data_IF_137316156225
#
_entry.id   IF_137316156225
#
_cell.length_a   1.000
_cell.length_b   1.000
_cell.length_c   1.000
_cell.angle_alpha   90.00
_cell.angle_beta   90.00
_cell.angle_gamma   90.00
#
_symmetry.space_group_name_H-M   'P 1'
#
loop_
_entity.id
_entity.type
_entity.pdbx_description
1 polymer ?
#
# COMPACT_ATOMS: atom_id res chain seq x y z
N UNK A 1 -27.85 -12.79 0.37
CA UNK A 1 -26.83 -13.91 0.27
C UNK A 1 -27.12 -14.10 -1.09
N UNK A 2 -28.04 -14.07 -1.79
CA UNK A 2 -28.24 -14.23 -3.61
C UNK A 2 -27.88 -12.96 -4.50
N UNK A 3 -27.79 -12.01 -3.69
CA UNK A 3 -27.50 -10.66 -4.72
C UNK A 3 -26.19 -10.36 -4.89
N UNK A 4 -25.33 -11.10 -4.32
CA UNK A 4 -23.38 -10.69 -4.33
C UNK A 4 -23.00 -12.00 -4.73
N UNK A 5 -23.47 -13.23 -5.21
CA UNK A 5 -23.44 -14.46 -5.95
C UNK A 5 -23.56 -14.03 -7.50
N UNK A 6 -24.91 -12.91 -7.61
CA UNK A 6 -24.99 -12.56 -9.15
C UNK A 6 -24.74 -11.06 -9.75
N UNK A 7 -23.52 -10.90 -8.89
CA UNK A 7 -22.63 -9.56 -9.32
C UNK A 7 -21.34 -10.16 -9.76
N UNK A 8 -21.45 -9.49 -11.41
CA UNK A 8 -20.18 -9.60 -11.96
C UNK A 8 -19.55 -8.53 -11.94
N UNK A 9 -18.09 -8.11 -11.76
CA UNK A 9 -17.54 -6.77 -11.66
C UNK A 9 -16.98 -6.60 -12.85
N UNK A 10 -17.13 -7.26 -14.07
CA UNK A 10 -16.70 -6.53 -15.09
C UNK A 10 -16.04 -5.97 -15.51
N UNK A 11 -14.88 -6.64 -14.73
CA UNK A 11 -12.86 -6.41 -14.89
C UNK A 11 -12.57 -6.75 -15.88
N UNK A 12 -11.77 -6.64 -16.91
CA UNK A 12 -11.49 -7.16 -18.02
C UNK A 12 -10.05 -7.40 -16.90
N UNK A 13 -9.40 -8.82 -18.06
CA UNK A 13 -7.78 -9.17 -17.46
C UNK A 13 -7.18 -8.13 -18.66
N UNK A 14 -6.09 -7.78 -17.45
CA UNK A 14 -5.06 -6.13 -17.52
C UNK A 14 -3.88 -7.47 -17.94
N UNK A 15 -2.72 -7.13 -18.55
CA UNK A 15 -1.50 -7.26 -18.54
C UNK A 15 -0.53 -6.30 -18.59
N UNK A 16 0.51 -5.99 -17.24
CA UNK A 16 1.46 -4.60 -17.18
C UNK A 16 2.88 -5.02 -18.02
N UNK A 17 3.19 -6.12 -18.04
CA UNK A 17 4.14 -6.66 -19.09
C UNK A 17 4.02 -8.35 -19.30
N UNK A 18 4.15 -8.95 -20.36
CA UNK A 18 3.78 -10.24 -20.77
C UNK A 18 3.01 -10.65 -19.88
N UNK A 19 2.94 -11.79 -19.12
CA UNK A 19 2.50 -12.15 -18.54
C UNK A 19 1.97 -11.71 -16.93
N UNK A 20 2.47 -10.53 -16.67
CA UNK A 20 2.48 -10.83 -15.27
C UNK A 20 1.48 -10.09 -14.67
N UNK A 21 0.75 -9.64 -13.36
CA UNK A 21 -0.20 -9.62 -13.26
C UNK A 21 -0.09 -7.96 -12.16
N UNK A 22 1.20 -7.70 -11.72
CA UNK A 22 1.35 -6.83 -11.24
C UNK A 22 2.14 -5.70 -11.78
N UNK A 23 2.30 -4.26 -11.04
CA UNK A 23 2.98 -3.58 -11.83
C UNK A 23 4.48 -3.49 -12.07
N UNK A 24 5.06 -2.64 -12.59
CA UNK A 24 6.71 -2.67 -13.00
C UNK A 24 7.20 -2.16 -11.42
N UNK A 25 6.16 -1.13 -10.64
CA UNK A 25 7.20 -0.76 -9.31
C UNK A 25 6.95 -1.92 -7.81
N UNK A 26 6.18 -2.31 -8.02
CA UNK A 26 5.97 -3.57 -7.30
C UNK A 26 7.03 -4.90 -7.45
N UNK A 27 6.69 -5.05 -9.13
CA UNK A 27 8.07 -6.25 -9.52
C UNK A 27 9.46 -6.03 -9.38
N UNK A 28 9.56 -4.80 -8.91
CA UNK A 28 10.68 -4.14 -9.20
C UNK A 28 11.73 -3.98 -7.32
N UNK A 29 10.76 -4.29 -6.78
CA UNK A 29 11.09 -4.40 -5.15
C UNK A 29 11.97 -5.89 -5.06
N UNK A 30 12.47 -5.41 -3.86
CA UNK A 30 13.84 -6.76 -3.76
C UNK A 30 13.55 -6.81 -2.30
N UNK A 31 13.93 -8.08 -1.51
CA UNK A 31 13.97 -7.96 -0.30
C UNK A 31 14.85 -7.30 0.63
N UNK A 32 13.79 -6.45 1.86
CA UNK A 32 12.96 -7.20 2.52
C UNK A 32 11.83 -6.07 2.55
N UNK A 33 12.12 -5.17 0.86
CA UNK A 33 10.34 -4.48 0.80
C UNK A 33 9.49 -5.05 -0.25
N UNK A 34 10.01 -6.22 -0.77
CA UNK A 34 8.87 -7.19 -1.85
C UNK A 34 7.99 -7.74 -0.54
N UNK A 35 8.81 -8.40 0.28
CA UNK A 35 7.68 -9.17 1.49
C UNK A 35 7.52 -8.20 2.47
N UNK A 36 7.65 -6.71 2.87
CA UNK A 36 7.61 -5.91 4.13
C UNK A 36 7.17 -6.95 5.38
N UNK A 37 8.13 -7.65 5.17
CA UNK A 37 7.99 -8.42 6.71
C UNK A 37 8.57 -7.71 7.65
N UNK A 38 7.70 -7.35 9.20
CA UNK A 38 7.38 -6.21 9.58
C UNK A 38 9.10 -6.21 10.28
N UNK A 39 9.30 -7.69 11.47
CA UNK A 39 10.41 -7.74 11.78
C UNK A 39 11.84 -7.72 11.42
N UNK A 40 11.75 -7.85 10.08
CA UNK A 40 13.34 -7.98 9.24
C UNK A 40 13.60 -6.43 8.71
N UNK A 41 12.08 -5.63 8.55
CA UNK A 41 12.27 -4.25 7.54
C UNK A 41 12.84 -3.78 9.65
N UNK A 42 11.86 -3.17 10.00
CA UNK A 42 12.88 -2.64 11.68
C UNK A 42 14.20 -2.32 11.36
N UNK A 43 14.75 -4.21 11.43
CA UNK A 43 16.24 -4.61 11.89
C UNK A 43 17.00 -4.19 10.99
N UNK A 44 16.66 -3.56 9.48
CA UNK A 44 17.49 -3.09 8.59
C UNK A 44 18.36 -1.71 8.67
N UNK A 45 19.62 -1.74 8.94
CA UNK A 45 20.54 -0.70 9.00
C UNK A 45 20.01 0.54 8.15
N UNK A 46 19.93 1.68 8.55
CA UNK A 46 20.03 2.70 7.68
C UNK A 46 21.14 3.38 6.86
N UNK A 47 21.87 2.32 6.17
CA UNK A 47 22.93 2.82 5.70
C UNK A 47 22.21 3.63 3.98
N UNK A 48 23.00 4.21 3.54
CA UNK A 48 23.08 5.12 2.13
C UNK A 48 22.19 4.14 1.09
N UNK A 49 22.28 2.89 1.04
CA UNK A 49 22.11 1.98 -0.04
C UNK A 49 20.70 1.76 0.71
N UNK A 50 20.11 1.31 1.88
CA UNK A 50 19.01 0.87 2.40
C UNK A 50 18.00 2.14 2.41
N UNK A 51 18.82 3.34 2.20
CA UNK A 51 17.46 4.80 2.58
C UNK A 51 17.14 4.50 1.02
N UNK A 52 18.43 4.57 -0.51
CA UNK A 52 18.10 4.63 -1.48
C UNK A 52 17.39 4.02 -1.87
N UNK A 53 17.37 2.76 -1.60
CA UNK A 53 16.23 1.49 -1.90
C UNK A 53 14.39 1.84 -1.49
N UNK A 54 14.42 2.27 -0.06
CA UNK A 54 13.14 2.54 0.04
C UNK A 54 12.86 4.04 -0.61
N UNK A 55 13.69 4.91 -0.38
CA UNK A 55 12.98 5.92 -1.35
C UNK A 55 13.03 5.25 -3.01
N UNK A 56 13.67 4.37 -3.61
CA UNK A 56 13.44 4.25 -4.73
C UNK A 56 12.24 3.64 -4.55
N UNK A 57 11.53 2.43 -3.78
CA UNK A 57 10.57 2.03 -3.52
C UNK A 57 9.50 3.24 -3.42
N UNK A 58 9.50 3.85 -2.39
CA UNK A 58 8.24 4.92 -2.61
C UNK A 58 7.89 5.76 -3.94
N UNK A 59 9.37 6.19 -4.21
CA UNK A 59 8.88 6.80 -5.96
C UNK A 59 8.41 6.13 -6.79
N UNK A 60 8.65 4.56 -6.98
CA UNK A 60 8.53 3.54 -7.85
C UNK A 60 6.75 3.62 -7.61
N UNK A 61 5.86 3.39 -6.46
CA UNK A 61 4.98 3.33 -6.05
C UNK A 61 3.94 4.87 -6.60
N UNK A 62 4.59 5.70 -6.11
CA UNK A 62 3.98 6.83 -6.00
C UNK A 62 3.39 7.58 -7.78
N UNK A 63 4.56 6.99 -8.87
CA UNK A 63 4.83 7.65 -10.26
C UNK A 63 4.16 6.38 -10.61
N UNK A 64 3.90 5.13 -10.30
CA UNK A 64 3.12 3.96 -10.71
C UNK A 64 1.71 3.80 -9.70
N UNK A 65 0.44 4.57 -10.09
CA UNK A 65 -0.92 4.63 -9.12
C UNK A 65 -1.78 3.21 -9.89
N UNK A 66 -1.93 2.34 -9.12
CA UNK A 66 -2.97 1.59 -10.06
C UNK A 66 -4.04 1.64 -10.40
N UNK A 67 -4.80 0.92 -11.09
CA UNK A 67 -6.40 1.03 -11.30
C UNK A 67 -7.02 1.38 -10.33
N UNK A 68 -8.54 1.96 -10.41
CA UNK A 68 -9.38 1.97 -9.02
C UNK A 68 -9.85 0.26 -8.85
N UNK A 69 -9.67 -0.05 -7.85
CA UNK A 69 -10.40 -1.22 -7.53
C UNK A 69 -11.92 -1.15 -7.41
N UNK A 70 -12.69 -2.17 -8.36
CA UNK A 70 -14.17 -2.12 -7.91
C UNK A 70 -14.74 -2.00 -6.27
N UNK A 71 -15.68 -1.63 -5.81
CA UNK A 71 -16.35 -1.57 -4.83
C UNK A 71 -17.21 -2.78 -4.56
N UNK A 72 -17.60 -3.91 -3.85
CA UNK A 72 -18.85 -4.82 -3.64
C UNK A 72 -19.92 -4.16 -3.49
N UNK A 73 -20.90 -3.81 -4.06
CA UNK A 73 -22.13 -3.53 -3.59
C UNK A 73 -22.73 -3.72 -2.41
N UNK A 74 -22.39 -4.51 -1.60
CA UNK A 74 -22.78 -4.62 -0.42
C UNK A 74 -20.99 -4.95 0.52
N UNK A 75 -20.28 -3.63 1.00
CA UNK A 75 -18.94 -4.14 1.49
C UNK A 75 -19.48 -5.13 2.63
N UNK A 76 -18.26 -5.74 3.27
CA UNK A 76 -18.76 -7.07 3.92
C UNK A 76 -18.02 -8.23 3.28
N UNK A 77 -19.13 -9.41 2.87
CA UNK A 77 -18.73 -10.76 3.14
C UNK A 77 -17.99 -10.95 1.58
N UNK A 78 -18.29 -10.32 0.25
CA UNK A 78 -17.73 -10.22 -0.64
C UNK A 78 -15.97 -9.72 -0.66
N UNK A 79 -15.91 -8.40 -0.01
CA UNK A 79 -14.67 -8.28 0.53
C UNK A 79 -13.30 -9.23 1.49
N UNK A 80 -13.91 -9.72 2.13
CA UNK A 80 -13.57 -10.63 2.96
C UNK A 80 -13.19 -11.84 1.97
N UNK A 81 -14.00 -12.66 0.95
CA UNK A 81 -13.93 -13.44 0.32
C UNK A 81 -12.31 -13.06 -1.14
N UNK A 82 -12.41 -11.54 -1.51
CA UNK A 82 -11.13 -11.30 -1.79
C UNK A 82 -9.80 -10.87 -1.00
N UNK A 83 -9.70 -10.61 0.38
CA UNK A 83 -8.80 -10.87 1.45
C UNK A 83 -8.56 -11.74 1.51
N UNK A 84 -9.08 -12.70 1.44
CA UNK A 84 -8.76 -14.35 1.88
C UNK A 84 -8.03 -14.93 0.37
N UNK A 85 -8.56 -14.82 -0.55
CA UNK A 85 -7.95 -15.37 -1.85
C UNK A 85 -6.45 -14.23 -2.15
N UNK A 86 -6.73 -12.96 -1.94
CA UNK A 86 -5.32 -12.31 -1.89
C UNK A 86 -3.98 -12.94 -0.85
N UNK A 87 -4.81 -13.28 0.41
CA UNK A 87 -3.96 -13.59 1.09
C UNK A 87 -2.99 -15.21 0.75
N UNK A 88 -3.84 -15.87 0.07
CA UNK A 88 -3.87 -17.45 -0.82
C UNK A 88 -2.55 -17.24 -1.42
N UNK A 89 -3.00 -15.43 -2.65
CA UNK A 89 -1.78 -15.21 -3.22
C UNK A 89 -0.68 -15.02 -2.96
N UNK A 90 -0.94 -14.37 -1.86
CA UNK A 90 0.33 -13.87 -1.15
C UNK A 90 1.62 -14.72 -0.09
N UNK A 91 0.60 -15.80 0.37
CA UNK A 91 1.43 -16.99 1.24
C UNK A 91 2.04 -18.11 -0.34
N UNK A 92 1.37 -18.02 -1.05
CA UNK A 92 1.71 -18.85 -2.34
C UNK A 92 2.62 -18.48 -3.32
N UNK A 93 2.74 -16.88 -3.12
CA UNK A 93 3.61 -16.52 -4.12
C UNK A 93 3.94 -15.36 -3.59
N UNK A 94 4.86 -15.31 -2.90
CA UNK A 94 5.26 -14.39 -1.99
C UNK A 94 6.45 -13.28 -2.81
N UNK A 95 6.97 -13.36 -3.66
CA UNK A 95 7.57 -12.21 -4.55
C UNK A 95 6.22 -11.45 -5.28
N UNK A 96 6.90 -10.58 -5.21
CA UNK A 96 5.54 -9.16 -6.38
C UNK A 96 5.83 -10.13 -7.70
N UNK A 97 7.10 -10.01 -8.27
CA UNK A 97 7.72 -10.10 -9.72
C UNK A 97 7.20 -11.35 -10.19
N UNK A 98 6.99 -12.25 -8.98
CA UNK A 98 6.42 -13.65 -9.76
C UNK A 98 4.79 -14.05 -9.54
N UNK A 99 4.46 -13.14 -9.45
CA UNK A 99 2.71 -12.81 -9.69
C UNK A 99 2.62 -12.93 -10.82
N UNK A 100 2.23 -14.07 -12.07
CA UNK A 100 2.00 -14.11 -13.39
C UNK A 100 0.59 -14.73 -12.98
N UNK A 101 -0.37 -14.25 -14.10
CA UNK A 101 -1.63 -14.69 -14.50
C UNK A 101 -1.61 -16.70 -14.67
N UNK A 102 -0.98 -17.01 -15.51
CA UNK A 102 -0.49 -18.37 -15.39
C UNK A 102 -0.68 -19.29 -14.08
N UNK A 103 0.09 -18.83 -12.53
CA UNK A 103 0.65 -18.97 -11.70
C UNK A 103 -0.71 -18.48 -10.99
N UNK A 104 -0.92 -17.50 -10.92
CA UNK A 104 -2.50 -17.22 -10.36
C UNK A 104 -3.46 -18.42 -10.74
N UNK A 105 -3.92 -18.18 -11.68
CA UNK A 105 -4.91 -19.29 -12.33
C UNK A 105 -4.41 -20.77 -11.93
N UNK A 106 -3.46 -21.12 -12.06
CA UNK A 106 -3.10 -22.19 -11.49
C UNK A 106 -3.63 -22.63 -10.03
N UNK A 107 -3.38 -21.16 -9.21
CA UNK A 107 -3.74 -21.28 -8.01
C UNK A 107 -5.20 -21.75 -7.64
N UNK A 108 -5.79 -20.73 -8.28
CA UNK A 108 -7.19 -20.26 -8.33
C UNK A 108 -7.95 -22.22 -8.66
N UNK A 109 -7.64 -22.72 -9.51
CA UNK A 109 -7.42 -23.56 -10.06
C UNK A 109 -7.67 -25.10 -8.64
N UNK A 110 -6.50 -24.54 -7.56
CA UNK A 110 -5.81 -25.71 -7.30
C UNK A 110 -6.89 -25.38 -5.60
N UNK A 111 -7.82 -23.84 -5.64
CA UNK A 111 -8.25 -23.99 -4.85
C UNK A 111 -10.09 -23.87 -4.30
N UNK A 112 -10.35 -24.11 -6.12
CA UNK A 112 -11.28 -23.91 -6.36
C UNK A 112 -12.18 -25.11 -5.61
N UNK A 113 -12.05 -26.32 -5.57
CA UNK A 113 -12.56 -27.75 -5.17
C UNK A 113 -13.19 -27.61 -3.76
N UNK A 114 -12.14 -26.47 -3.00
CA UNK A 114 -12.65 -26.62 -1.13
C UNK A 114 -13.15 -25.44 -0.52
N UNK A 115 -13.42 -24.18 -1.98
CA UNK A 115 -13.90 -23.02 -1.66
C UNK A 115 -15.31 -23.01 -1.63
N UNK A 116 -15.50 -22.00 -0.77
CA UNK A 116 -17.09 -21.58 -0.22
C UNK A 116 -17.79 -20.99 -1.29
N UNK A 117 -19.19 -20.87 -1.54
CA UNK A 117 -19.44 -19.90 -2.64
C UNK A 117 -19.35 -18.45 -2.66
N UNK A 118 -18.76 -18.01 -2.00
CA UNK A 118 -17.95 -16.25 -1.55
C UNK A 118 -16.98 -16.44 -2.58
N UNK A 119 -15.81 -17.55 -1.85
CA UNK A 119 -14.47 -17.52 -2.22
C UNK A 119 -14.78 -18.10 -3.75
N UNK A 120 -15.08 -19.15 -4.09
CA UNK A 120 -15.72 -19.75 -5.34
C UNK A 120 -15.92 -18.69 -6.31
N UNK A 121 -16.69 -17.79 -5.74
CA UNK A 121 -16.88 -16.56 -6.72
C UNK A 121 -15.71 -15.39 -7.01
N UNK A 122 -15.22 -15.57 -5.59
CA UNK A 122 -13.76 -14.48 -5.71
C UNK A 122 -12.63 -14.87 -6.81
N UNK A 123 -12.64 -16.24 -6.63
CA UNK A 123 -11.58 -17.24 -7.69
C UNK A 123 -11.72 -16.87 -8.75
N UNK A 124 -13.62 -16.70 -9.45
CA UNK A 124 -14.13 -16.91 -10.61
C UNK A 124 -13.72 -15.78 -11.03
N UNK A 125 -13.27 -14.52 -10.70
CA UNK A 125 -13.24 -12.95 -10.25
C UNK A 125 -12.05 -12.86 -10.14
N UNK A 126 -10.76 -13.52 -10.01
CA UNK A 126 -9.25 -13.07 -9.51
C UNK A 126 -8.86 -12.13 -10.11
N UNK A 127 -9.35 -11.78 -11.15
CA UNK A 127 -8.87 -10.19 -11.32
C UNK A 127 -9.34 -9.01 -10.16
N UNK A 128 -10.57 -8.98 -9.67
CA UNK A 128 -11.15 -8.10 -8.83
C UNK A 128 -10.00 -8.29 -7.39
N UNK A 129 -9.62 -9.65 -7.20
CA UNK A 129 -8.39 -9.92 -5.73
C UNK A 129 -7.10 -8.92 -6.32
N UNK A 130 -7.13 -9.37 -7.13
CA UNK A 130 -5.45 -8.64 -7.53
C UNK A 130 -5.52 -7.33 -8.15
N UNK A 131 -6.67 -6.75 -8.42
CA UNK A 131 -7.05 -5.28 -7.83
C UNK A 131 -6.33 -4.93 -6.40
N UNK A 132 -7.12 -5.53 -5.35
CA UNK A 132 -7.27 -4.83 -4.09
C UNK A 132 -6.01 -5.57 -3.67
N UNK A 133 -5.23 -6.82 -4.26
CA UNK A 133 -4.04 -7.12 -3.61
C UNK A 133 -3.03 -6.31 -3.98
N UNK A 134 -3.35 -5.72 -5.33
CA UNK A 134 -2.06 -4.24 -5.35
C UNK A 134 -2.38 -3.39 -4.61
N UNK A 135 -3.31 -2.72 -4.57
CA UNK A 135 -3.67 -1.52 -3.14
C UNK A 135 -3.10 -1.94 -1.57
N UNK A 136 -3.53 -3.32 -1.24
CA UNK A 136 -2.81 -3.84 -0.21
C UNK A 136 -1.13 -3.99 -0.10
N UNK A 137 -1.07 -4.14 -1.20
CA UNK A 137 0.59 -4.50 -1.46
C UNK A 137 1.03 -3.14 -1.04
N UNK A 138 1.14 -2.19 -1.94
CA UNK A 138 1.45 -0.72 -2.07
C UNK A 138 1.64 -0.28 -0.49
N UNK A 139 0.04 -0.30 0.10
CA UNK A 139 -0.04 0.20 1.56
C UNK A 139 0.64 -0.56 2.30
N UNK A 140 1.12 -1.98 2.32
CA UNK A 140 2.29 -2.54 3.27
C UNK A 140 3.91 -2.02 2.87
N UNK A 141 4.04 -1.41 1.60
CA UNK A 141 5.48 -1.21 1.37
C UNK A 141 5.37 0.55 2.19
N UNK A 142 4.45 1.20 1.44
CA UNK A 142 4.38 2.60 1.81
C UNK A 142 4.70 2.64 3.83
N UNK A 143 4.08 1.69 4.08
CA UNK A 143 3.98 2.05 5.41
C UNK A 143 5.38 1.22 6.36
N UNK A 144 5.54 0.57 5.92
CA UNK A 144 6.65 -0.47 5.78
C UNK A 144 8.14 0.57 5.77
N UNK A 145 8.04 1.55 4.79
CA UNK A 145 9.43 2.22 4.59
C UNK A 145 9.25 3.87 5.64
N UNK A 146 7.30 4.12 5.52
CA UNK A 146 7.60 5.03 6.19
C UNK A 146 8.01 4.59 7.93
N UNK A 147 7.31 3.40 8.70
CA UNK A 147 7.91 3.80 9.80
C UNK A 147 9.32 3.15 10.14
N UNK A 148 9.91 2.73 9.08
CA UNK A 148 11.30 2.27 9.38
C UNK A 148 11.95 3.13 9.30
N UNK A 149 11.65 4.41 8.10
CA UNK A 149 11.98 5.99 8.44
C UNK A 149 12.09 6.64 9.91
N UNK A 150 10.77 6.90 10.68
CA UNK A 150 10.29 7.43 11.67
C UNK A 150 11.14 6.64 12.69
N UNK A 151 11.66 5.77 12.61
CA UNK A 151 11.93 4.74 13.59
C UNK A 151 14.02 4.87 13.71
N UNK A 152 14.32 6.13 12.45
CA UNK A 152 15.61 6.47 13.27
C UNK A 152 15.40 7.52 14.10
N UNK A 153 17.19 7.41 14.71
CA UNK A 153 17.36 8.42 15.84
C UNK A 153 17.20 9.55 15.56
N UNK A 154 17.60 10.10 14.33
CA UNK A 154 17.11 11.12 13.80
C UNK A 154 16.29 11.42 12.52
N UNK A 155 15.40 11.29 12.48
CA UNK A 155 14.86 11.10 11.19
C UNK A 155 14.65 12.43 10.45
N UNK A 156 15.01 13.95 10.98
CA UNK A 156 14.98 14.99 10.12
C UNK A 156 16.31 14.96 9.28
N UNK A 157 17.52 13.65 8.99
CA UNK A 157 18.65 13.71 8.30
C UNK A 157 17.65 13.32 6.69
N UNK A 158 16.95 12.43 6.77
CA UNK A 158 16.43 12.30 5.68
C UNK A 158 14.89 13.42 5.07
N UNK A 159 14.79 14.18 6.01
CA UNK A 159 13.60 15.49 5.59
C UNK A 159 13.48 16.20 4.17
N UNK A 160 14.90 15.75 3.71
CA UNK A 160 15.26 16.85 2.30
C UNK A 160 14.53 16.26 0.84
N UNK A 161 14.46 14.44 1.10
CA UNK A 161 13.66 14.27 0.32
C UNK A 161 12.51 13.19 0.18
N UNK A 162 12.10 13.07 1.85
CA UNK A 162 11.10 12.15 2.48
C UNK A 162 9.99 13.13 2.81
N UNK A 163 10.34 14.13 2.88
CA UNK A 163 8.92 15.23 3.67
C UNK A 163 8.18 15.28 2.44
N UNK A 164 8.90 15.76 1.21
CA UNK A 164 7.95 16.09 -0.12
C UNK A 164 6.97 14.47 -0.32
N UNK A 165 7.60 13.44 -0.68
CA UNK A 165 7.12 12.42 -0.74
C UNK A 165 5.93 11.85 0.36
N UNK A 166 6.47 12.07 1.24
CA UNK A 166 5.05 11.84 2.88
C UNK A 166 4.01 12.50 2.44
N UNK A 167 4.43 13.75 2.01
CA UNK A 167 2.89 14.85 1.97
C UNK A 167 2.27 14.14 0.44
N UNK A 168 3.15 13.80 -0.58
CA UNK A 168 2.50 13.21 -2.00
C UNK A 168 1.33 11.75 -1.54
N UNK A 169 2.53 11.30 -0.75
CA UNK A 169 1.72 9.99 0.10
C UNK A 169 0.44 10.36 0.46
N UNK A 170 0.10 11.05 1.35
CA UNK A 170 -1.15 11.20 2.18
C UNK A 170 -1.69 11.92 0.99
N UNK A 171 -1.66 12.83 -0.08
CA UNK A 171 -2.74 13.55 -0.76
C UNK A 171 -2.97 12.61 -1.89
N UNK A 172 -2.36 11.38 -2.32
CA UNK A 172 -2.04 10.14 -3.47
C UNK A 172 -3.46 9.05 -2.61
N UNK A 173 -3.47 9.00 -0.85
CA UNK A 173 -3.81 7.95 -0.28
C UNK A 173 -2.81 6.99 -0.17
N UNK A 174 -1.48 7.04 -0.26
CA UNK A 174 -0.49 5.40 -0.28
C UNK A 174 -0.37 5.88 1.49
N UNK A 175 -0.75 5.29 2.22
CA UNK A 175 -0.39 5.11 3.85
C UNK A 175 -0.43 6.64 4.48
N UNK A 176 -1.40 7.32 4.62
CA UNK A 176 -1.60 8.65 5.29
C UNK A 176 -0.94 8.64 6.65
N UNK A 177 -1.28 7.59 7.48
CA UNK A 177 -0.92 7.83 8.98
C UNK A 177 0.76 7.83 8.75
N UNK A 178 1.12 6.68 8.42
CA UNK A 178 2.44 6.59 8.57
C UNK A 178 3.44 7.69 7.80
N UNK A 179 2.67 7.95 6.98
CA UNK A 179 3.94 9.23 6.28
C UNK A 179 3.43 10.61 6.74
N UNK A 180 2.33 10.60 7.97
CA UNK A 180 1.81 11.69 8.57
C UNK A 180 3.15 11.88 9.98
N UNK A 181 2.92 10.22 10.37
CA UNK A 181 4.01 10.37 11.78
C UNK A 181 5.25 10.23 11.69
N UNK A 182 5.59 9.86 10.17
CA UNK A 182 7.06 10.35 9.97
C UNK A 182 7.30 12.00 9.78
N UNK A 183 5.89 12.84 8.97
CA UNK A 183 6.67 14.08 8.81
C UNK A 183 6.52 14.92 10.75
N UNK A 184 5.99 14.36 11.57
CA UNK A 184 5.45 14.16 12.62
C UNK A 184 7.21 14.15 13.74
N UNK A 185 7.63 12.84 13.01
CA UNK A 185 9.15 12.39 13.67
C UNK A 185 10.31 13.06 13.94
N UNK A 186 10.39 13.44 12.32
CA UNK A 186 11.22 14.37 11.69
C UNK A 186 11.36 16.04 12.08
N UNK A 187 9.67 16.67 12.18
CA UNK A 187 9.43 17.66 12.62
C UNK A 187 10.73 18.92 12.34
N UNK A 188 10.88 18.77 11.49
CA UNK A 188 12.15 20.26 10.30
C UNK A 188 10.72 20.90 9.97
N UNK A 189 11.31 21.96 9.42
CA UNK A 189 10.23 23.49 8.76
C UNK A 189 9.54 22.55 8.06
N UNK A 190 10.08 22.00 6.43
CA UNK A 190 9.75 21.27 5.68
C UNK A 190 8.49 20.69 6.05
N UNK A 191 8.71 19.70 7.13
CA UNK A 191 7.91 18.76 7.38
C UNK A 191 6.67 19.41 8.49
N UNK A 192 6.67 20.55 9.03
CA UNK A 192 5.53 21.34 9.65
C UNK A 192 4.88 22.08 8.49
N UNK A 193 5.28 22.51 7.49
CA UNK A 193 5.09 23.17 6.50
C UNK A 193 4.02 22.26 6.09
N UNK A 194 4.21 20.88 5.62
CA UNK A 194 4.05 19.98 4.65
C UNK A 194 2.50 19.50 5.71
N UNK A 195 2.82 19.22 6.89
CA UNK A 195 1.92 19.26 7.99
C UNK A 195 0.32 19.81 7.55
N UNK A 196 0.99 21.43 8.01
CA UNK A 196 0.10 22.56 7.75
C UNK A 196 -0.77 22.47 6.05
N UNK A 197 -0.36 22.15 5.06
CA UNK A 197 -0.63 22.48 4.01
C UNK A 197 -1.67 20.95 4.13
N UNK A 198 -1.67 19.84 4.63
CA UNK A 198 -2.38 18.35 4.92
C UNK A 198 -3.28 18.81 5.23
N UNK A 199 -3.30 19.93 6.94
CA UNK A 199 -4.31 20.31 7.93
C UNK A 199 -5.29 20.89 7.23
N UNK A 200 -5.10 21.67 6.13
CA UNK A 200 -5.99 22.15 5.20
C UNK A 200 -6.98 21.34 4.39
N UNK A 201 -6.51 20.21 4.12
CA UNK A 201 -7.23 18.92 3.67
C UNK A 201 -7.07 19.43 1.96
N UNK A 202 -6.23 18.34 1.68
CA UNK A 202 -5.59 18.96 -0.13
C UNK A 202 -6.44 18.08 -0.75
N UNK A 203 -6.23 19.04 -1.96
CA UNK A 203 -7.28 18.26 -2.96
C UNK A 203 -6.84 16.82 -3.63
N UNK A 204 -7.82 15.67 -3.49
CA UNK A 204 -7.18 14.38 -3.90
C UNK A 204 -8.03 13.31 -3.16
N UNK A 205 -7.84 12.50 -2.88
CA UNK A 205 -8.17 10.79 -2.08
C UNK A 205 -7.87 11.09 -0.71
N UNK A 206 -7.10 12.45 -0.43
CA UNK A 206 -6.68 12.10 1.08
C UNK A 206 -8.37 12.77 1.69
N UNK A 207 -8.62 12.19 2.94
CA UNK A 207 -9.80 12.25 3.83
C UNK A 207 -9.80 13.56 4.71
N UNK A 208 -10.90 13.86 5.36
CA UNK A 208 -11.25 14.50 6.20
C UNK A 208 -10.28 14.11 7.74
N UNK A 209 -10.12 12.57 7.55
CA UNK A 209 -9.76 12.02 9.09
C UNK A 209 -7.78 12.12 9.17
N UNK A 210 -7.65 12.30 7.36
CA UNK A 210 -5.86 12.07 7.42
C UNK A 210 -6.03 13.99 7.76
N UNK A 211 -6.65 14.92 7.51
CA UNK A 211 -6.46 16.23 7.41
C UNK A 211 -6.90 16.93 9.38
N UNK A 212 -7.15 15.84 9.60
CA UNK A 212 -7.52 15.80 11.44
C UNK A 212 -6.15 15.26 12.13
N UNK A 213 -5.94 14.03 11.39
CA UNK A 213 -4.63 13.75 11.91
C UNK A 213 -3.28 14.19 11.61
N UNK A 214 -3.20 14.88 10.99
CA UNK A 214 -1.78 16.03 10.18
C UNK A 214 -2.62 16.94 11.86
N UNK A 215 -3.65 17.82 12.13
CA UNK A 215 -3.69 19.10 13.32
C UNK A 215 -3.30 18.45 14.50
N UNK A 216 -3.97 17.25 14.93
CA UNK A 216 -3.49 16.32 15.93
C UNK A 216 -1.63 16.35 16.06
N UNK A 217 -0.95 16.42 14.85
CA UNK A 217 0.13 15.89 14.82
C UNK A 217 0.96 17.45 14.97
N UNK A 218 0.81 18.55 14.32
CA UNK A 218 0.76 19.65 14.34
C UNK A 218 0.75 20.42 15.89
N UNK A 219 -0.41 20.20 16.37
CA UNK A 219 -0.55 20.26 18.18
C UNK A 219 0.40 19.32 19.16
N UNK A 220 0.82 18.41 18.33
CA UNK A 220 1.74 17.57 19.67
C UNK A 220 3.29 18.01 19.11
N UNK A 221 3.77 18.60 18.15
CA UNK A 221 4.61 18.83 17.89
C UNK A 221 4.94 20.55 18.84
N UNK A 222 4.12 21.14 18.88
CA UNK A 222 3.98 22.75 19.53
C UNK A 222 4.22 22.47 20.98
N UNK A 223 3.55 21.52 21.62
CA UNK A 223 3.93 20.93 22.95
C UNK A 223 5.17 20.63 23.33
N UNK A 224 6.04 19.99 22.24
CA UNK A 224 6.94 19.46 22.60
C UNK A 224 8.50 20.83 21.99
N UNK A 225 7.85 21.60 21.67
CA UNK A 225 8.52 22.86 21.50
C UNK A 225 9.35 22.98 20.20
N UNK A 226 8.52 22.54 19.22
CA UNK A 226 9.43 22.07 18.40
C UNK A 226 8.45 22.83 16.74
#
# INVERSE_FOLDING_TARGET
MSGELGWEPGVERWSYDGDHALSDSLRALTPPWDRCVPAEVRSLPRTDTEVARARAALVGLLDDPPPPAPRAPAPGLLEHAWEWAGSAVRERIPHPADVTWPRVDALAAELLPSAQPLEAHALAHIEVTLLHLIHDWRADVADAVWSWLALDPDPARFAGWAAPLAERSVTEGLEADAAIAYLGAAGTAGAVDALTRLAEKPDGPATWDDAETARDMLAELRTRGR
#
